data_IF_133165610034
#
_entry.id   IF_133165610034
#
_cell.length_a   1.000
_cell.length_b   1.000
_cell.length_c   1.000
_cell.angle_alpha   90.00
_cell.angle_beta   90.00
_cell.angle_gamma   90.00
#
_symmetry.space_group_name_H-M   'P 1'
#
loop_
_entity.id
_entity.type
_entity.pdbx_description
1 polymer ?
#
# COMPACT_ATOMS: atom_id res chain seq x y z
N UNK A 1 -18.73 -20.46 -5.67
CA UNK A 1 -17.67 -19.82 -5.97
C UNK A 1 -17.46 -17.83 -4.99
N UNK A 2 -16.55 -18.08 -4.29
CA UNK A 2 -16.80 -16.86 -3.40
C UNK A 2 -15.81 -15.85 -4.04
N UNK A 3 -16.17 -14.83 -4.72
CA UNK A 3 -15.03 -13.76 -5.40
C UNK A 3 -15.09 -12.54 -4.09
N UNK A 4 -14.20 -13.33 -3.10
CA UNK A 4 -13.71 -12.64 -1.86
C UNK A 4 -13.01 -11.56 -2.41
N UNK A 5 -13.36 -10.43 -3.24
CA UNK A 5 -12.64 -8.80 -3.98
C UNK A 5 -12.61 -8.01 -2.83
N UNK A 6 -11.37 -8.53 -2.35
CA UNK A 6 -10.58 -7.80 -1.53
C UNK A 6 -10.45 -6.30 -1.79
N UNK A 7 -11.01 -5.16 -1.77
CA UNK A 7 -10.52 -4.05 -2.25
C UNK A 7 -8.89 -3.87 -1.89
N UNK A 8 -8.09 -3.59 -2.97
CA UNK A 8 -6.76 -3.04 -2.78
C UNK A 8 -6.83 -1.48 -1.76
N UNK A 9 -6.66 -1.53 -1.08
CA UNK A 9 -6.18 -0.16 0.12
C UNK A 9 -4.86 0.07 0.31
N UNK A 10 -4.67 1.15 -0.17
CA UNK A 10 -3.25 1.71 0.61
C UNK A 10 -3.27 2.61 1.95
N UNK A 11 -2.71 2.69 3.43
CA UNK A 11 -2.67 3.24 4.08
C UNK A 11 -1.74 4.06 3.63
N UNK A 12 -1.79 5.43 4.24
CA UNK A 12 -0.72 6.36 3.51
C UNK A 12 -0.68 7.85 4.25
N UNK A 13 0.17 8.43 4.57
CA UNK A 13 0.14 10.16 4.72
C UNK A 13 0.79 10.74 3.17
N UNK A 14 -0.19 11.55 3.15
CA UNK A 14 -0.20 12.82 2.12
C UNK A 14 1.38 13.12 1.75
N UNK A 15 1.93 13.44 3.19
CA UNK A 15 3.10 14.58 3.08
C UNK A 15 4.16 13.26 2.86
N UNK A 16 4.28 12.21 3.05
CA UNK A 16 5.23 10.57 3.34
C UNK A 16 6.01 10.58 1.95
N UNK A 17 7.67 10.66 1.48
CA UNK A 17 8.14 10.42 0.24
C UNK A 17 7.93 8.88 0.17
N UNK A 18 7.93 8.40 1.22
CA UNK A 18 7.59 6.70 0.78
C UNK A 18 6.41 6.32 0.59
N UNK A 19 5.27 7.33 1.17
CA UNK A 19 4.31 6.91 0.87
C UNK A 19 3.79 7.62 -1.11
N UNK A 20 4.03 8.60 -1.02
CA UNK A 20 4.47 9.11 -2.87
C UNK A 20 4.92 8.17 -3.63
N UNK A 21 6.07 7.58 -3.44
CA UNK A 21 6.38 6.57 -4.56
C UNK A 21 5.68 5.35 -4.32
N UNK A 22 4.55 4.50 -3.61
CA UNK A 22 4.13 3.23 -3.75
C UNK A 22 2.97 4.07 -4.53
N UNK A 23 2.14 5.05 -3.83
CA UNK A 23 0.87 6.25 -5.21
C UNK A 23 1.51 6.35 -6.56
N UNK A 24 3.02 6.57 -6.82
CA UNK A 24 3.56 6.50 -8.41
C UNK A 24 2.89 5.35 -8.83
N UNK A 25 4.06 4.46 -8.09
CA UNK A 25 3.78 3.13 -8.72
C UNK A 25 2.32 2.32 -9.06
N UNK A 26 1.37 2.77 -8.18
CA UNK A 26 0.18 2.08 -8.21
C UNK A 26 -0.19 2.49 -9.13
N UNK A 27 -0.12 4.16 -9.74
CA UNK A 27 -1.14 5.03 -10.77
C UNK A 27 -0.32 4.67 -11.90
N UNK A 28 0.88 4.03 -11.99
CA UNK A 28 1.73 3.95 -13.24
C UNK A 28 1.21 2.48 -14.14
N UNK A 29 0.78 1.96 -12.93
CA UNK A 29 0.12 0.60 -12.68
C UNK A 29 -0.61 0.03 -13.11
N UNK A 30 -1.70 1.28 -13.05
CA UNK A 30 -2.91 1.13 -13.42
C UNK A 30 -3.98 0.28 -12.50
N UNK A 31 -3.07 0.34 -11.51
CA UNK A 31 -4.04 -0.49 -9.99
C UNK A 31 -4.92 0.58 -9.26
N UNK A 32 -6.12 0.22 -9.04
CA UNK A 32 -7.49 0.78 -8.89
C UNK A 32 -7.26 0.40 -7.39
N UNK A 33 -6.97 1.99 -6.17
CA UNK A 33 -6.78 1.48 -5.01
C UNK A 33 -7.53 2.51 -4.35
N UNK A 34 -8.00 2.35 -3.16
CA UNK A 34 -8.60 3.05 -1.95
C UNK A 34 -7.41 3.79 -1.15
N UNK A 35 -7.39 4.92 -1.46
CA UNK A 35 -6.64 5.80 -0.30
C UNK A 35 -7.05 6.14 0.52
N UNK A 36 -6.39 5.55 1.78
CA UNK A 36 -6.83 5.82 2.98
C UNK A 36 -5.60 6.46 3.56
N UNK A 37 -6.35 7.92 4.47
CA UNK A 37 -5.28 8.95 4.95
C UNK A 37 -4.94 8.78 6.43
N UNK A 38 -4.02 8.12 6.40
CA UNK A 38 -3.33 8.30 8.54
C UNK A 38 -2.79 8.93 8.62
N UNK A 39 -3.27 9.87 9.75
CA UNK A 39 -2.63 10.97 10.73
C UNK A 39 -1.54 10.55 11.41
N UNK A 40 -0.61 11.22 11.51
CA UNK A 40 0.71 11.00 12.47
C UNK A 40 0.48 11.24 13.87
N UNK A 41 -0.27 12.39 13.59
CA UNK A 41 -1.33 12.47 15.17
C UNK A 41 -2.49 12.04 15.55
N UNK A 42 -2.77 11.05 15.04
CA UNK A 42 -3.74 10.60 15.51
C UNK A 42 -3.59 9.19 16.04
N UNK A 43 -2.48 8.77 15.83
CA UNK A 43 -1.47 7.15 16.05
C UNK A 43 -2.98 6.01 16.43
N UNK A 44 -3.45 5.67 15.15
CA UNK A 44 -4.56 5.23 15.64
C UNK A 44 -4.16 3.71 15.61
N UNK A 45 -4.96 2.70 17.21
CA UNK A 45 -4.50 1.89 17.27
C UNK A 45 -4.46 0.66 16.57
N UNK A 46 -5.16 1.14 15.26
CA UNK A 46 -5.04 -0.03 14.22
C UNK A 46 -3.78 -0.11 13.48
N UNK A 47 -2.93 0.98 13.28
CA UNK A 47 -1.74 0.72 12.36
C UNK A 47 -0.88 -0.36 13.04
N UNK A 48 -0.68 -0.35 14.59
CA UNK A 48 0.43 -1.61 15.03
C UNK A 48 -0.49 -2.62 15.03
N UNK A 49 -1.40 -2.93 14.58
CA UNK A 49 -2.03 -3.97 14.00
C UNK A 49 -2.21 -4.95 12.77
N UNK A 50 -1.80 -3.38 12.00
CA UNK A 50 -1.58 -3.76 9.91
C UNK A 50 -0.01 -3.80 9.64
N UNK A 51 0.98 -3.20 10.67
CA UNK A 51 2.34 -3.33 10.71
C UNK A 51 2.60 -2.53 12.19
N UNK A 52 3.01 -4.08 12.79
CA UNK A 52 3.94 -3.76 14.15
C UNK A 52 4.63 -3.15 14.08
N UNK A 53 5.74 -2.91 13.19
CA UNK A 53 6.80 -1.29 13.42
C UNK A 53 6.02 -0.07 13.32
N UNK A 54 4.26 0.07 13.28
CA UNK A 54 4.06 1.46 13.60
C UNK A 54 4.16 2.11 12.21
N UNK A 55 4.46 1.64 11.33
CA UNK A 55 5.23 2.72 9.87
C UNK A 55 4.51 2.65 8.67
N UNK A 56 3.95 4.11 7.94
CA UNK A 56 3.71 3.89 6.68
C UNK A 56 4.68 3.68 5.77
N UNK A 57 4.21 3.68 4.27
CA UNK A 57 2.75 2.52 3.99
C UNK A 57 2.73 1.80 4.57
N UNK A 58 1.67 1.06 4.34
CA UNK A 58 0.87 -0.44 4.29
C UNK A 58 -0.21 -0.41 3.32
N UNK A 59 0.22 -1.37 2.69
CA UNK A 59 -0.81 -1.48 1.34
C UNK A 59 -1.33 -3.02 1.63
N UNK A 60 -2.86 -3.43 1.77
CA UNK A 60 -3.43 -4.61 1.37
C UNK A 60 -3.90 -4.68 0.40
N UNK A 61 -3.53 -5.88 -0.44
CA UNK A 61 -3.52 -6.20 -2.02
C UNK A 61 -3.80 -7.96 -1.95
N UNK A 62 -4.69 -8.15 -2.57
CA UNK A 62 -5.26 -9.52 -2.89
C UNK A 62 -5.28 -10.39 -1.81
N UNK A 63 -6.00 -9.82 -0.03
CA UNK A 63 -5.83 -10.09 1.27
C UNK A 63 -4.21 -10.36 1.79
N UNK A 64 -3.05 -9.83 1.22
CA UNK A 64 -1.81 -9.39 1.86
C UNK A 64 -1.90 -8.39 2.61
N UNK A 65 -1.32 -8.25 3.77
CA UNK A 65 -0.59 -7.16 4.26
C UNK A 65 0.60 -6.88 4.01
N UNK A 66 1.31 -5.94 3.25
CA UNK A 66 2.43 -5.41 3.00
C UNK A 66 2.90 -4.40 3.67
N UNK A 67 4.04 -4.41 4.32
CA UNK A 67 4.84 -3.20 5.11
C UNK A 67 5.90 -2.96 4.24
N UNK A 68 6.64 -1.51 4.34
CA UNK A 68 8.06 -1.28 3.68
C UNK A 68 7.87 -0.66 2.34
N UNK A 69 8.58 0.45 2.14
CA UNK A 69 7.99 0.68 0.75
C UNK A 69 8.50 0.38 -0.40
N UNK A 70 10.33 -0.24 -0.19
CA UNK A 70 10.53 -0.90 -1.32
C UNK A 70 9.85 -2.22 -1.59
N UNK A 71 9.79 -3.09 -0.26
CA UNK A 71 9.32 -4.23 -0.83
C UNK A 71 7.68 -4.89 -1.26
N UNK A 72 6.92 -3.15 -0.65
CA UNK A 72 5.57 -3.17 -1.80
C UNK A 72 5.61 -2.93 -3.22
N UNK A 73 6.76 -1.68 -3.64
CA UNK A 73 7.03 -1.83 -5.47
C UNK A 73 7.89 -3.09 -5.63
N UNK A 74 8.26 -3.85 -4.97
CA UNK A 74 8.90 -4.97 -5.69
C UNK A 74 7.88 -5.94 -5.83
N UNK A 75 6.96 -6.15 -4.99
CA UNK A 75 5.77 -6.98 -4.81
C UNK A 75 4.96 -6.43 -6.07
N UNK A 76 4.40 -5.46 -6.44
CA UNK A 76 3.82 -5.08 -7.50
C UNK A 76 4.42 -4.59 -8.36
N UNK A 77 5.67 -4.45 -8.99
CA UNK A 77 6.16 -5.09 -10.46
C UNK A 77 6.09 -6.75 -10.60
N UNK A 78 6.17 -7.52 -9.47
CA UNK A 78 6.38 -9.11 -9.80
C UNK A 78 5.10 -9.07 -10.06
N UNK A 79 3.89 -8.86 -9.42
CA UNK A 79 2.62 -9.10 -9.33
C UNK A 79 1.86 -8.36 -10.65
N UNK A 80 2.26 -7.59 -11.02
CA UNK A 80 2.01 -6.78 -12.55
C UNK A 80 3.39 -6.22 -13.04
N UNK A 81 3.91 -6.97 -14.11
CA UNK A 81 4.95 -7.19 -14.82
C UNK A 81 5.13 -5.90 -15.91
N UNK A 82 4.09 -5.12 -16.52
CA UNK A 82 3.90 -4.21 -16.89
C UNK A 82 3.34 -2.84 -16.43
N UNK A 83 3.98 -1.44 -16.69
CA UNK A 83 5.09 -1.39 -17.39
C UNK A 83 5.87 -1.83 -16.00
N UNK A 84 7.54 -2.32 -16.81
CA UNK A 84 8.63 -2.53 -15.68
C UNK A 84 8.91 -1.21 -15.18
N UNK A 85 8.99 -1.27 -13.81
CA UNK A 85 9.26 0.52 -12.81
C UNK A 85 10.63 -0.16 -12.09
N UNK A 86 10.66 -1.49 -12.09
CA UNK A 86 11.95 -2.17 -11.43
C UNK A 86 13.05 -2.77 -12.33
#
# INVERSE_FOLDING_TARGET
MNTNTQTTRLYHSTLSPFCRKVRLVLAEKKIEVELVEERYWEAPPDLKRRNPAGKLPVLRHRGNMLAESQAIIEYLDEAHPTPALM
#
